data_IF_001724201917
#
_entry.id   IF_001724201917
#
_cell.length_a   1.000
_cell.length_b   1.000
_cell.length_c   1.000
_cell.angle_alpha   90.00
_cell.angle_beta   90.00
_cell.angle_gamma   90.00
#
_symmetry.space_group_name_H-M   'P 1'
#
loop_
_entity.id
_entity.type
_entity.pdbx_description
1 polymer ?
#
# COMPACT_ATOMS: atom_id res chain seq x y z
N UNK A 1 -15.14 29.67 -6.33
CA UNK A 1 -15.10 28.67 -6.49
C UNK A 1 -15.84 27.66 -5.61
N UNK A 2 -17.00 27.21 -5.08
CA UNK A 2 -17.17 26.71 -4.01
C UNK A 2 -17.10 25.25 -3.98
N UNK A 3 -16.39 24.99 -2.67
CA UNK A 3 -16.24 23.33 -1.69
C UNK A 3 -16.85 22.17 -2.48
N UNK A 4 -15.40 21.40 -3.02
CA UNK A 4 -15.20 20.14 -3.32
C UNK A 4 -15.73 19.24 -2.19
N UNK A 5 -16.59 18.56 -1.38
CA UNK A 5 -16.58 18.23 -0.27
C UNK A 5 -15.61 17.52 -0.22
N UNK A 6 -14.18 17.62 1.11
CA UNK A 6 -13.24 16.75 1.69
C UNK A 6 -13.85 15.93 2.33
N UNK A 7 -13.36 14.74 1.70
CA UNK A 7 -13.64 13.39 2.26
C UNK A 7 -13.35 13.32 4.16
N UNK A 8 -13.13 14.31 4.32
CA UNK A 8 -12.59 14.57 6.05
C UNK A 8 -11.25 13.83 6.39
N UNK A 9 -10.76 13.41 5.59
CA UNK A 9 -9.26 12.88 5.38
C UNK A 9 -8.30 12.59 3.72
N UNK A 10 -6.82 12.95 3.95
CA UNK A 10 -6.81 12.96 2.65
C UNK A 10 -6.23 11.85 1.99
N UNK A 11 -6.70 12.25 0.73
CA UNK A 11 -6.94 10.89 -0.12
C UNK A 11 -5.61 12.13 -1.42
N UNK A 12 -4.22 11.12 -1.66
CA UNK A 12 -3.77 11.78 -2.64
C UNK A 12 -3.90 11.99 -4.04
N UNK A 13 -4.60 11.37 -4.38
CA UNK A 13 -5.38 10.84 -5.77
C UNK A 13 -6.59 12.37 -5.87
N UNK A 14 -6.87 13.01 -4.92
CA UNK A 14 -7.91 14.17 -5.02
C UNK A 14 -7.35 15.72 -4.63
N UNK A 15 -5.92 15.22 -4.51
CA UNK A 15 -4.82 16.52 -4.32
C UNK A 15 -4.44 17.04 -5.27
N UNK A 16 -3.98 18.56 -5.06
CA UNK A 16 -3.07 18.95 -6.11
C UNK A 16 -1.34 18.99 -5.64
N UNK A 17 -0.82 19.35 -6.24
CA UNK A 17 0.66 19.88 -5.87
C UNK A 17 0.58 20.44 -4.49
N UNK A 18 0.00 21.47 -4.60
CA UNK A 18 -0.06 22.47 -3.61
C UNK A 18 -0.60 22.23 -2.33
N UNK A 19 -1.43 21.54 -2.69
CA UNK A 19 -2.47 21.21 -1.00
C UNK A 19 -1.58 19.89 -0.56
N UNK A 20 -0.93 18.38 -1.37
CA UNK A 20 0.78 17.95 -1.14
C UNK A 20 1.36 18.35 -0.29
N UNK A 21 2.07 19.97 -0.74
CA UNK A 21 3.34 20.64 -0.26
C UNK A 21 2.98 20.79 1.53
N UNK A 22 1.50 21.61 1.02
CA UNK A 22 0.44 21.93 2.63
C UNK A 22 0.92 21.00 3.34
N UNK A 23 0.49 19.68 2.88
CA UNK A 23 0.59 18.10 3.94
C UNK A 23 1.56 18.05 4.14
N UNK A 24 2.90 18.17 3.60
CA UNK A 24 4.17 17.70 4.04
C UNK A 24 4.61 18.72 5.12
N UNK A 25 4.11 20.16 5.06
CA UNK A 25 5.04 20.99 5.76
C UNK A 25 4.00 20.58 7.82
N UNK A 26 2.92 20.17 7.96
CA UNK A 26 2.61 19.65 8.97
C UNK A 26 2.72 17.65 8.89
N UNK A 27 2.54 17.36 8.33
CA UNK A 27 2.96 15.90 8.16
C UNK A 27 3.86 15.23 7.53
N UNK A 28 4.56 13.96 7.83
CA UNK A 28 5.37 13.59 6.77
C UNK A 28 5.34 11.86 6.57
N UNK A 29 3.68 11.41 6.89
CA UNK A 29 3.50 10.02 7.05
C UNK A 29 2.35 9.74 5.67
N UNK A 30 2.41 8.51 4.84
CA UNK A 30 1.88 8.39 3.86
C UNK A 30 1.09 6.68 4.35
N UNK A 31 0.66 6.09 3.68
CA UNK A 31 -0.12 4.85 4.16
C UNK A 31 -0.35 4.83 2.44
N UNK A 32 0.19 3.63 2.06
CA UNK A 32 0.51 3.00 0.53
C UNK A 32 -0.36 1.82 0.81
N UNK A 33 -1.35 1.59 0.05
CA UNK A 33 -2.09 0.26 -0.25
C UNK A 33 -1.73 -0.51 -1.31
N UNK A 34 -1.31 -1.55 -1.47
CA UNK A 34 -0.84 -2.44 -1.96
C UNK A 34 -2.00 -3.68 -2.37
N UNK A 35 -2.50 -4.22 -3.51
CA UNK A 35 -3.56 -4.96 -4.36
C UNK A 35 -2.95 -5.81 -5.34
N UNK A 36 -3.56 -6.80 -5.38
CA UNK A 36 -3.88 -7.21 -6.74
C UNK A 36 -5.68 -7.09 -7.63
N UNK A 37 -5.33 -7.30 -8.92
CA UNK A 37 -6.74 -7.82 -9.60
C UNK A 37 -6.65 -9.44 -9.54
N UNK A 38 -7.36 -9.91 -8.76
CA UNK A 38 -7.31 -11.90 -8.80
C UNK A 38 -8.51 -12.32 -8.30
N UNK A 39 -8.75 -13.68 -8.89
CA UNK A 39 -10.13 -14.11 -8.68
C UNK A 39 -10.49 -14.69 -7.52
N UNK A 40 -11.62 -14.51 -7.09
CA UNK A 40 -11.65 -14.35 -5.52
C UNK A 40 -13.22 -15.41 -5.49
N UNK A 41 -13.01 -16.57 -6.45
CA UNK A 41 -14.10 -17.59 -6.61
C UNK A 41 -15.37 -16.48 -7.25
N UNK A 42 -16.85 -17.32 -7.49
CA UNK A 42 -17.46 -16.36 -7.72
C UNK A 42 -18.75 -15.54 -7.32
N UNK A 43 -17.99 -15.45 -6.11
CA UNK A 43 -18.82 -14.83 -5.02
C UNK A 43 -18.50 -13.40 -4.43
N UNK A 44 -17.13 -13.20 -4.64
CA UNK A 44 -16.42 -11.95 -4.39
C UNK A 44 -15.59 -11.36 -6.04
N UNK A 45 -15.52 -10.25 -6.09
CA UNK A 45 -15.09 -9.07 -7.11
C UNK A 45 -13.09 -9.67 -7.38
N UNK A 46 -13.10 -9.27 -8.77
CA UNK A 46 -11.67 -9.78 -8.39
C UNK A 46 -10.45 -8.38 -8.09
N UNK A 47 -11.41 -7.39 -7.91
CA UNK A 47 -10.48 -6.41 -7.02
C UNK A 47 -10.69 -5.90 -5.46
N UNK A 48 -10.94 -7.57 -4.92
CA UNK A 48 -11.15 -7.43 -3.55
C UNK A 48 -9.80 -7.21 -2.75
N UNK A 49 -8.64 -7.62 -3.01
CA UNK A 49 -7.67 -7.47 -2.10
C UNK A 49 -7.11 -5.99 -2.36
N UNK A 50 -7.09 -5.18 -3.74
CA UNK A 50 -7.02 -4.28 -3.68
C UNK A 50 -7.58 -2.45 -2.91
N UNK A 51 -9.15 -3.52 -3.16
CA UNK A 51 -10.59 -2.95 -2.16
C UNK A 51 -10.39 -3.07 -0.59
N UNK A 52 -9.89 -4.29 -0.13
CA UNK A 52 -9.65 -4.72 0.88
C UNK A 52 -8.40 -3.51 1.46
N UNK A 53 -7.06 -3.38 0.79
CA UNK A 53 -6.22 -2.36 1.50
C UNK A 53 -6.65 -0.86 1.48
N UNK A 54 -7.24 -0.44 0.16
CA UNK A 54 -7.72 0.90 0.24
C UNK A 54 -8.64 1.58 1.55
N UNK A 55 -9.91 0.54 1.95
CA UNK A 55 -10.76 0.67 2.50
C UNK A 55 -10.01 0.78 3.64
N UNK A 56 -9.11 -0.31 4.49
CA UNK A 56 -8.42 -0.19 5.30
C UNK A 56 -7.97 1.17 5.78
N UNK A 57 -7.01 1.26 4.77
CA UNK A 57 -6.45 2.50 4.74
C UNK A 57 -7.21 4.13 5.17
N UNK A 58 -8.21 3.80 4.43
CA UNK A 58 -9.13 5.38 4.45
C UNK A 58 -9.59 5.22 5.80
N UNK A 59 -9.77 3.83 6.31
CA UNK A 59 -10.35 3.82 7.81
C UNK A 59 -9.14 4.07 8.78
N UNK A 60 -8.24 4.14 8.54
CA UNK A 60 -6.82 4.60 9.69
C UNK A 60 -6.83 5.79 9.28
N UNK A 61 -6.75 6.29 8.28
CA UNK A 61 -6.55 7.65 7.43
C UNK A 61 -7.67 9.13 8.37
N UNK A 62 -9.39 8.22 8.52
CA UNK A 62 -9.84 8.75 8.81
C UNK A 62 -9.98 9.29 10.63
N UNK A 63 -9.25 8.42 10.82
CA UNK A 63 -8.97 8.02 12.89
C UNK A 63 -7.42 9.28 12.85
N UNK A 64 -6.74 9.39 11.79
CA UNK A 64 -4.96 10.01 12.00
C UNK A 64 -5.19 11.20 11.35
N UNK A 65 -5.88 11.07 10.34
CA UNK A 65 -5.82 12.16 8.61
C UNK A 65 -3.99 11.92 8.42
N UNK A 66 -3.83 10.79 8.31
CA UNK A 66 -2.78 10.10 7.61
C UNK A 66 -3.03 10.44 6.46
N UNK A 67 -2.31 10.63 5.21
CA UNK A 67 -2.68 10.67 3.96
C UNK A 67 -2.18 9.34 3.34
N UNK A 68 -3.35 9.30 2.38
CA UNK A 68 -3.49 7.86 1.63
C UNK A 68 -2.80 8.21 -0.10
N UNK A 69 -2.14 7.33 -0.39
CA UNK A 69 -1.70 7.27 -1.81
C UNK A 69 -2.64 6.54 -2.44
N UNK A 70 -2.53 6.40 -3.66
CA UNK A 70 -3.28 5.97 -5.27
C UNK A 70 -2.81 4.33 -4.88
N UNK A 71 -3.53 3.50 -4.83
CA UNK A 71 -3.57 1.99 -4.66
C UNK A 71 -2.32 1.81 -5.37
N UNK A 72 -1.59 0.72 -5.49
CA UNK A 72 -0.55 -0.03 -6.65
C UNK A 72 -1.58 -1.09 -6.58
N UNK A 73 -1.88 -1.39 -7.67
CA UNK A 73 -2.36 -3.50 -8.40
C UNK A 73 -1.53 -3.59 -9.06
N UNK A 74 -0.20 -3.81 -8.48
CA UNK A 74 1.21 -4.01 -9.03
C UNK A 74 1.75 -5.46 -7.71
N UNK A 75 1.24 -6.82 -8.00
CA UNK A 75 1.26 -7.75 -6.78
C UNK A 75 1.23 -8.71 -7.93
N UNK A 76 2.05 -10.43 -7.64
CA UNK A 76 1.88 -11.56 -7.78
C UNK A 76 1.33 -12.41 -7.06
N UNK A 77 0.06 -12.96 -7.80
CA UNK A 77 -0.47 -14.41 -6.74
C UNK A 77 -0.54 -15.61 -7.73
N UNK A 78 0.37 -15.80 -9.11
CA UNK A 78 0.76 -17.20 -9.10
C UNK A 78 -0.20 -17.79 -10.18
N UNK A 79 -1.39 -17.16 -9.70
CA UNK A 79 -2.54 -18.29 -10.22
C UNK A 79 -3.06 -17.71 -11.96
N UNK A 80 -3.80 -18.53 -12.56
CA UNK A 80 -4.10 -18.28 -13.64
C UNK A 80 -5.32 -18.46 -14.09
N UNK A 81 -6.23 -17.94 -13.33
CA UNK A 81 -7.72 -18.14 -13.76
C UNK A 81 -8.17 -16.59 -14.03
N UNK A 82 -9.31 -17.16 -14.19
CA UNK A 82 -9.79 -16.31 -15.68
C UNK A 82 -10.10 -14.42 -14.58
N UNK A 83 -10.17 -13.19 -15.31
CA UNK A 83 -9.60 -12.13 -14.54
C UNK A 83 -8.37 -11.96 -13.50
N UNK A 84 -7.51 -12.49 -13.33
CA UNK A 84 -6.44 -12.39 -12.80
C UNK A 84 -5.21 -11.94 -13.48
N UNK A 85 -4.85 -10.59 -12.83
CA UNK A 85 -3.74 -9.79 -13.93
C UNK A 85 -2.66 -9.87 -12.70
N UNK A 86 -1.63 -11.28 -13.39
CA UNK A 86 -0.20 -10.96 -12.57
C UNK A 86 0.63 -10.25 -13.06
N UNK A 87 1.37 -9.45 -12.28
CA UNK A 87 2.43 -8.36 -12.49
C UNK A 87 3.77 -10.10 -11.57
N UNK A 88 4.95 -10.30 -12.76
CA UNK A 88 6.30 -10.70 -12.02
C UNK A 88 6.74 -10.57 -11.29
N UNK A 89 7.35 -11.28 -10.22
CA UNK A 89 7.93 -10.89 -8.92
C UNK A 89 8.52 -9.79 -8.79
N UNK A 90 9.51 -9.91 -9.81
CA UNK A 90 11.09 -8.85 -10.40
C UNK A 90 10.49 -7.56 -10.75
N UNK A 91 9.31 -7.84 -11.51
CA UNK A 91 8.51 -5.88 -12.03
C UNK A 91 7.68 -5.57 -10.57
N UNK A 92 6.83 -6.63 -9.85
CA UNK A 92 6.51 -5.48 -9.27
C UNK A 92 7.50 -5.01 -7.42
N UNK A 93 8.53 -5.87 -7.28
CA UNK A 93 9.66 -5.46 -6.50
C UNK A 93 10.19 -3.87 -7.10
N UNK A 94 10.30 -3.55 -8.30
CA UNK A 94 10.76 -2.62 -9.15
C UNK A 94 9.91 -1.29 -8.85
N UNK A 95 8.58 -1.68 -8.76
CA UNK A 95 7.46 -1.17 -8.72
C UNK A 95 7.26 -0.44 -7.84
N UNK A 96 7.53 -1.24 -6.66
CA UNK A 96 7.38 -1.02 -4.86
C UNK A 96 8.98 0.08 -4.99
N UNK A 97 9.93 -0.49 -5.33
CA UNK A 97 11.05 0.72 -5.03
C UNK A 97 10.50 1.79 -5.26
N UNK A 98 10.51 2.10 -6.60
CA UNK A 98 10.36 3.27 -7.35
C UNK A 98 9.04 4.04 -6.58
N UNK A 99 8.32 3.35 -6.34
CA UNK A 99 7.28 4.30 -5.78
C UNK A 99 7.55 4.80 -4.06
N UNK A 100 8.73 3.70 -3.61
CA UNK A 100 9.26 4.47 -1.85
C UNK A 100 10.16 5.07 -1.96
N UNK A 101 10.92 5.11 -3.26
CA UNK A 101 11.88 5.96 -3.64
C UNK A 101 11.01 7.34 -3.55
N UNK A 102 10.44 7.33 -4.81
CA UNK A 102 9.63 8.68 -5.14
C UNK A 102 8.40 9.40 -4.04
N UNK A 103 8.34 8.76 -2.72
CA UNK A 103 7.44 9.09 -1.76
C UNK A 103 8.71 9.70 -0.81
N UNK A 104 9.63 9.06 -0.35
CA UNK A 104 10.81 9.50 0.14
C UNK A 104 11.41 10.50 -0.33
N UNK A 105 11.66 10.60 -1.47
CA UNK A 105 12.27 11.83 -2.20
C UNK A 105 11.64 13.16 -1.96
N UNK A 106 9.89 13.16 -1.93
CA UNK A 106 9.24 13.80 -1.45
C UNK A 106 9.37 14.72 0.23
N UNK A 107 10.14 13.90 1.02
CA UNK A 107 9.58 14.05 2.21
C UNK A 107 8.94 12.93 2.65
N UNK A 108 8.65 12.39 2.59
CA UNK A 108 7.40 11.48 3.53
C UNK A 108 8.82 10.09 4.43
N UNK A 109 8.48 10.71 5.14
CA UNK A 109 9.64 9.53 6.71
C UNK A 109 9.22 8.86 7.04
N UNK A 110 7.67 8.37 7.06
CA UNK A 110 7.37 7.41 7.65
C UNK A 110 6.08 6.70 6.83
N UNK A 111 5.89 5.71 5.64
CA UNK A 111 5.68 4.89 5.00
C UNK A 111 5.15 3.44 5.43
N UNK A 112 3.41 3.51 5.38
CA UNK A 112 2.72 2.34 5.95
C UNK A 112 2.20 1.63 4.70
N UNK A 113 2.57 0.39 4.41
CA UNK A 113 2.36 -0.29 3.39
C UNK A 113 1.30 -1.12 3.63
N UNK A 114 -0.05 -1.08 3.25
CA UNK A 114 -1.35 -1.48 3.75
C UNK A 114 -0.99 -3.05 2.34
N UNK A 115 -0.74 -4.33 2.76
CA UNK A 115 -1.26 -5.03 1.94
C UNK A 115 -2.62 -6.14 1.88
N UNK A 116 -3.44 -6.00 0.98
CA UNK A 116 -4.35 -6.58 0.95
C UNK A 116 -3.76 -8.10 0.03
N UNK A 117 -3.23 -8.58 -0.49
CA UNK A 117 -3.20 -9.78 -0.77
C UNK A 117 -2.16 -10.93 -0.23
N UNK A 118 -2.52 -11.90 0.08
CA UNK A 118 -2.24 -12.84 1.12
C UNK A 118 -1.21 -13.74 0.35
N UNK A 119 -0.80 -13.93 -0.93
CA UNK A 119 0.52 -14.73 -1.35
C UNK A 119 1.66 -15.01 -0.74
N UNK A 120 2.25 -15.92 -0.20
CA UNK A 120 3.36 -15.93 0.16
C UNK A 120 4.43 -15.42 -0.31
N UNK A 121 4.09 -15.74 -1.43
CA UNK A 121 5.94 -15.47 -2.45
C UNK A 121 5.56 -13.95 -2.67
N UNK A 122 4.49 -13.23 -2.92
CA UNK A 122 4.09 -11.51 -2.56
C UNK A 122 4.54 -10.91 -1.57
N UNK A 123 4.06 -11.70 -0.55
CA UNK A 123 4.93 -10.73 0.75
C UNK A 123 6.36 -10.99 1.24
N UNK A 124 7.43 -12.53 0.99
CA UNK A 124 8.43 -12.70 0.52
C UNK A 124 9.02 -12.07 -0.32
N UNK A 125 8.78 -11.55 -1.33
CA UNK A 125 9.48 -10.54 -2.77
C UNK A 125 9.55 -9.17 -1.65
N UNK A 126 8.05 -8.82 -1.22
CA UNK A 126 8.36 -7.57 -0.74
C UNK A 126 9.31 -7.55 0.54
N UNK A 127 9.06 -8.54 1.59
CA UNK A 127 10.21 -8.13 2.80
C UNK A 127 11.18 -8.53 2.39
N UNK A 128 11.70 -8.91 1.63
CA UNK A 128 13.14 -9.26 0.90
C UNK A 128 13.30 -7.90 0.00
N UNK A 129 12.25 -6.97 -1.06
CA UNK A 129 12.61 -5.76 -1.60
C UNK A 129 12.71 -4.72 -0.58
N UNK A 130 12.29 -4.63 0.37
CA UNK A 130 12.26 -3.73 1.26
C UNK A 130 13.16 -3.58 2.12
N UNK A 131 13.83 -5.24 3.05
CA UNK A 131 15.08 -5.09 3.14
C UNK A 131 16.37 -4.77 2.72
N UNK A 132 16.42 -5.06 1.00
CA UNK A 132 17.66 -4.66 0.50
C UNK A 132 17.37 -2.78 0.12
N UNK A 133 16.19 -2.39 -0.20
CA UNK A 133 16.28 -1.20 -0.48
C UNK A 133 16.25 -0.04 0.54
N UNK A 134 16.41 -0.49 1.64
CA UNK A 134 16.79 -0.01 3.51
C UNK A 134 17.82 -0.07 3.59
N UNK A 135 19.32 -0.93 2.99
CA UNK A 135 20.10 -1.04 2.86
C UNK A 135 20.50 -0.50 2.42
N UNK A 136 20.61 -0.20 1.07
CA UNK A 136 21.46 -0.20 -0.08
C UNK A 136 21.38 1.42 -0.62
N UNK A 137 19.94 1.86 -0.17
CA UNK A 137 19.78 3.61 -0.68
C UNK A 137 19.80 4.41 0.48
N UNK A 138 20.38 5.43 0.48
CA UNK A 138 20.66 6.20 1.53
C UNK A 138 19.51 7.33 1.83
N UNK A 139 18.75 7.20 0.80
CA UNK A 139 17.41 8.21 1.09
C UNK A 139 16.65 7.18 2.17
N UNK A 140 16.66 6.63 2.47
CA UNK A 140 16.17 5.73 3.84
C UNK A 140 16.38 5.63 4.97
N UNK A 141 17.32 6.34 5.40
CA UNK A 141 18.30 6.59 6.32
C UNK A 141 17.64 7.03 7.77
N UNK A 142 16.67 7.97 7.13
CA UNK A 142 15.94 8.62 8.20
C UNK A 142 14.24 8.40 7.85
N UNK A 143 14.07 7.53 6.93
CA UNK A 143 12.57 7.09 6.82
C UNK A 143 12.39 5.24 7.49
N UNK A 144 10.93 5.68 8.24
CA UNK A 144 10.35 4.21 8.48
C UNK A 144 9.31 3.79 7.49
N UNK A 145 9.99 2.50 7.30
CA UNK A 145 8.96 1.85 6.58
C UNK A 145 8.05 0.33 6.92
N UNK A 146 6.71 0.53 7.44
CA UNK A 146 6.52 -0.40 7.85
C UNK A 146 5.27 -1.27 7.20
N UNK A 147 5.38 -2.19 7.11
CA UNK A 147 4.40 -3.17 6.06
C UNK A 147 3.59 -4.07 6.83
N UNK A 148 2.05 -3.62 6.43
CA UNK A 148 0.93 -4.39 7.70
C UNK A 148 -0.08 -5.25 6.73
N UNK A 149 0.50 -6.64 6.40
CA UNK A 149 -0.76 -7.05 5.83
C UNK A 149 -2.30 -6.47 6.73
N UNK A 150 -2.75 -6.81 5.63
CA UNK A 150 -4.77 -6.33 6.61
C UNK A 150 -4.99 -7.12 7.35
N UNK A 151 -5.03 -8.56 7.07
CA UNK A 151 -5.46 -9.43 7.88
C UNK A 151 -4.69 -9.94 9.17
N UNK A 152 -3.67 -8.73 9.25
CA UNK A 152 -2.59 -8.49 10.68
C UNK A 152 -3.74 -7.68 11.97
N UNK A 153 -4.82 -7.36 10.90
CA UNK A 153 -5.75 -6.56 12.46
C UNK A 153 -7.06 -6.99 12.93
N UNK A 154 -6.93 -8.35 12.36
CA UNK A 154 -8.12 -9.54 12.79
C UNK A 154 -7.85 -9.62 14.32
N UNK A 155 -8.94 -9.01 15.00
CA UNK A 155 -8.59 -9.48 16.79
C UNK A 155 -9.41 -10.53 17.37
N UNK A 156 -9.95 -11.49 15.99
CA UNK A 156 -10.68 -12.70 16.24
C UNK A 156 -9.00 -13.68 16.43
N UNK A 157 -7.83 -13.49 15.98
CA UNK A 157 -6.42 -14.35 16.27
C UNK A 157 -6.78 -15.32 14.98
N UNK A 158 -7.58 -15.15 14.28
CA UNK A 158 -8.20 -16.44 13.01
C UNK A 158 -7.03 -15.82 11.54
N UNK A 159 -6.28 -14.39 12.42
CA UNK A 159 -5.52 -14.35 10.93
C UNK A 159 -4.23 -15.23 11.13
N UNK A 160 -3.72 -15.38 9.60
CA UNK A 160 -3.19 -16.27 8.76
C UNK A 160 -2.11 -17.02 10.13
N UNK A 161 -2.34 -18.32 10.77
CA UNK A 161 -1.50 -19.07 11.04
C UNK A 161 -0.48 -19.32 10.10
N UNK A 162 0.99 -18.97 10.44
CA UNK A 162 2.20 -19.41 9.40
C UNK A 162 2.07 -20.51 8.90
N UNK A 163 1.18 -21.26 7.70
CA UNK A 163 1.20 -22.19 7.34
C UNK A 163 3.38 -22.68 6.82
N UNK A 164 3.52 -23.33 7.79
CA UNK A 164 5.29 -23.65 8.13
C UNK A 164 5.35 -24.90 6.97
#
# INVERSE_FOLDING_TARGET
>A
MKNKKSFGFPMMEEMTVQTVRQYLEKKNSVILPVGIIEQHGYHLPIITDALTAREMAKMVAKKTGILVAPVLYSSFSGGGLSGTINISPSVMSLVINDTLVSLASQGFKKIYIFLGHGGGENLNVLEISLKVLLRNNPIFSDVVLALFPVWSFDESGRGWKKAV
#
